data_IF_573023818430
#
_entry.id   IF_573023818430
#
_cell.length_a   1.000
_cell.length_b   1.000
_cell.length_c   1.000
_cell.angle_alpha   90.00
_cell.angle_beta   90.00
_cell.angle_gamma   90.00
#
_symmetry.space_group_name_H-M   'P 1'
#
loop_
_entity.id
_entity.type
_entity.pdbx_description
1 polymer ?
#
# COMPACT_ATOMS: atom_id res chain seq x y z
N UNK A 1 -46.17 -38.51 26.22
CA UNK A 1 -46.55 -37.84 24.64
C UNK A 1 -46.69 -36.44 24.68
N UNK A 2 -45.72 -35.73 24.07
CA UNK A 2 -45.49 -34.51 23.37
C UNK A 2 -44.41 -33.32 23.67
N UNK A 3 -43.49 -33.70 22.52
CA UNK A 3 -42.39 -32.97 22.30
C UNK A 3 -42.72 -31.25 21.77
N UNK A 4 -42.08 -30.30 22.76
CA UNK A 4 -41.80 -29.29 22.47
C UNK A 4 -39.98 -28.73 22.47
N UNK A 5 -39.50 -29.38 21.40
CA UNK A 5 -38.05 -28.37 21.28
C UNK A 5 -38.32 -27.31 20.89
N UNK A 6 -37.93 -26.04 21.26
CA UNK A 6 -38.24 -24.91 20.77
C UNK A 6 -36.35 -24.90 19.89
N UNK A 7 -36.41 -24.86 18.69
CA UNK A 7 -35.43 -24.49 17.89
C UNK A 7 -35.32 -23.22 17.77
N UNK A 8 -34.69 -22.51 18.77
CA UNK A 8 -34.29 -20.86 18.53
C UNK A 8 -33.29 -20.67 17.20
N UNK A 9 -33.81 -20.18 16.12
CA UNK A 9 -32.87 -20.04 15.01
C UNK A 9 -32.41 -18.63 15.14
N UNK A 10 -31.07 -18.47 15.96
CA UNK A 10 -30.44 -16.99 15.67
C UNK A 10 -30.44 -16.71 14.34
N UNK A 11 -31.10 -15.97 13.71
CA UNK A 11 -31.02 -15.71 11.89
C UNK A 11 -29.87 -14.30 12.62
N UNK A 12 -28.47 -14.52 11.92
CA UNK A 12 -27.55 -13.52 12.34
C UNK A 12 -27.49 -12.48 11.09
N UNK A 13 -28.49 -11.24 11.41
CA UNK A 13 -28.70 -10.64 10.34
C UNK A 13 -27.46 -10.18 10.49
N UNK A 14 -26.84 -10.06 9.03
CA UNK A 14 -25.49 -9.58 9.04
C UNK A 14 -25.77 -8.14 8.17
N UNK A 15 -25.70 -7.28 9.06
CA UNK A 15 -25.89 -5.68 8.49
C UNK A 15 -25.08 -5.71 7.26
N UNK A 16 -24.69 -5.73 5.91
CA UNK A 16 -23.78 -5.53 4.99
C UNK A 16 -24.27 -3.67 4.87
N UNK A 17 -22.80 -3.35 5.68
CA UNK A 17 -22.97 -1.73 5.48
C UNK A 17 -22.66 -1.68 4.15
N UNK A 18 -23.67 -0.73 3.47
CA UNK A 18 -23.54 -0.40 2.00
C UNK A 18 -22.33 0.49 1.77
N UNK A 19 -21.52 -0.19 1.71
CA UNK A 19 -20.23 1.03 1.09
C UNK A 19 -19.28 0.36 -0.06
N UNK A 20 -18.67 1.48 -0.58
CA UNK A 20 -18.13 1.10 -1.65
C UNK A 20 -16.89 0.47 -1.65
N UNK A 21 -16.68 -0.11 -3.11
CA UNK A 21 -15.69 -1.54 -3.23
C UNK A 21 -14.54 -0.74 -4.48
N UNK A 22 -13.32 -1.08 -3.96
CA UNK A 22 -12.27 -0.39 -5.35
C UNK A 22 -11.31 -1.09 -5.03
N UNK A 23 -11.29 -1.37 -6.43
CA UNK A 23 -10.06 -3.01 -6.99
C UNK A 23 -9.12 -2.59 -8.01
N UNK A 24 -7.84 -2.35 -7.55
CA UNK A 24 -6.88 -2.40 -9.01
C UNK A 24 -5.89 -3.10 -8.63
N UNK A 25 -5.24 -3.56 -9.96
CA UNK A 25 -4.49 -4.41 -9.67
C UNK A 25 -3.06 -3.69 -10.62
N UNK A 26 -2.20 -4.17 -10.09
CA UNK A 26 -0.48 -3.77 -10.00
C UNK A 26 0.36 -4.88 -10.91
N UNK A 27 1.02 -4.29 -11.45
CA UNK A 27 2.26 -5.65 -12.21
C UNK A 27 3.75 -5.08 -12.85
N UNK A 28 3.93 -6.18 -11.98
CA UNK A 28 5.88 -5.81 -11.72
C UNK A 28 6.28 -7.10 -12.96
N UNK A 29 7.38 -6.87 -13.78
CA UNK A 29 8.14 -7.83 -14.61
C UNK A 29 8.71 -7.14 -14.79
N UNK A 30 10.12 -6.28 -14.71
CA UNK A 30 11.39 -5.95 -14.93
C UNK A 30 11.46 -5.24 -14.11
N UNK A 31 12.85 -6.36 -13.28
CA UNK A 31 13.40 -5.83 -12.05
C UNK A 31 14.84 -5.66 -12.09
N UNK A 32 15.36 -4.56 -11.80
CA UNK A 32 16.60 -4.18 -11.85
C UNK A 32 17.49 -4.87 -10.72
N UNK A 33 18.42 -5.13 -10.98
CA UNK A 33 19.97 -5.96 -9.93
C UNK A 33 21.04 -4.91 -9.74
N UNK A 34 21.16 -3.67 -9.05
CA UNK A 34 22.41 -3.03 -8.74
C UNK A 34 23.41 -4.10 -7.63
N UNK A 35 24.12 -3.41 -7.52
CA UNK A 35 25.71 -4.25 -7.03
C UNK A 35 26.32 -2.83 -6.09
N UNK A 36 26.55 -3.00 -4.69
CA UNK A 36 26.86 -2.58 -4.01
C UNK A 36 27.79 -2.84 -3.06
N UNK A 37 29.49 -3.10 -3.79
CA UNK A 37 30.11 -4.04 -2.86
C UNK A 37 29.96 -5.17 -2.76
N UNK A 38 29.76 -5.70 -2.12
CA UNK A 38 29.40 -7.23 -1.56
C UNK A 38 27.16 -7.66 -1.35
N UNK A 39 26.99 -6.00 -1.29
CA UNK A 39 25.51 -6.89 -1.49
C UNK A 39 24.92 -5.95 -2.85
N UNK A 40 23.28 -5.84 -3.11
CA UNK A 40 22.66 -5.70 -4.32
C UNK A 40 21.21 -5.03 -3.53
N UNK A 41 20.93 -4.59 -4.76
CA UNK A 41 19.54 -3.91 -4.13
C UNK A 41 18.51 -4.66 -5.77
N UNK A 42 17.86 -4.45 -5.22
CA UNK A 42 16.83 -5.33 -6.12
C UNK A 42 15.09 -3.89 -6.16
N UNK A 43 15.71 -3.31 -7.31
CA UNK A 43 14.73 -2.22 -7.63
C UNK A 43 13.40 -2.45 -9.00
N UNK A 44 12.22 -2.39 -9.02
CA UNK A 44 11.01 -1.93 -9.75
C UNK A 44 11.35 -0.81 -10.28
N UNK A 45 10.46 -0.63 -11.47
CA UNK A 45 9.35 0.54 -11.90
C UNK A 45 8.66 1.15 -10.41
N UNK A 46 8.87 2.60 -10.06
CA UNK A 46 7.63 2.81 -9.50
C UNK A 46 7.72 2.87 -7.83
N UNK A 47 8.67 1.87 -7.95
CA UNK A 47 9.37 1.47 -6.64
C UNK A 47 10.08 2.12 -5.81
N UNK A 48 10.11 2.66 -4.53
CA UNK A 48 11.48 2.83 -3.55
C UNK A 48 11.96 1.95 -2.96
N UNK A 49 13.10 1.79 -2.48
CA UNK A 49 13.87 0.72 -1.82
C UNK A 49 14.21 1.77 -0.56
N UNK A 50 13.40 0.92 0.55
CA UNK A 50 13.50 1.22 1.75
C UNK A 50 13.08 0.62 2.76
N UNK A 51 13.59 0.73 4.39
CA UNK A 51 13.03 -0.54 5.51
C UNK A 51 13.65 0.04 6.77
N UNK A 52 13.60 -0.64 7.89
CA UNK A 52 14.34 -0.13 9.01
C UNK A 52 15.47 -0.25 8.57
N UNK A 53 16.59 1.00 9.47
CA UNK A 53 17.33 1.11 9.84
C UNK A 53 18.54 -0.46 10.20
N UNK A 54 19.51 -0.78 9.42
CA UNK A 54 20.02 -2.40 9.48
C UNK A 54 19.21 -3.66 8.70
N UNK A 55 17.96 -3.27 8.37
CA UNK A 55 17.31 -4.13 7.26
C UNK A 55 16.97 -4.51 6.29
N UNK A 56 16.89 -5.25 5.54
CA UNK A 56 16.98 -5.60 4.08
C UNK A 56 16.34 -3.92 3.16
N UNK A 57 16.76 -3.41 2.36
CA UNK A 57 16.60 -2.43 1.52
C UNK A 57 14.83 -3.23 0.68
N UNK A 58 14.25 -3.07 0.74
CA UNK A 58 13.01 -3.80 0.09
C UNK A 58 12.60 -3.13 -0.65
N UNK A 59 11.86 -3.30 -2.11
CA UNK A 59 11.45 -2.27 -3.16
C UNK A 59 9.91 -1.98 -3.26
N UNK A 60 9.38 -1.11 -2.06
CA UNK A 60 8.19 -0.76 -1.80
C UNK A 60 7.47 0.16 -3.36
N UNK A 61 6.02 -0.34 -3.41
CA UNK A 61 5.44 0.63 -4.30
C UNK A 61 4.41 1.62 -3.55
N UNK A 62 3.90 2.85 -3.39
CA UNK A 62 3.01 3.86 -2.92
C UNK A 62 1.90 3.61 -3.72
N UNK A 63 0.93 2.65 -3.31
CA UNK A 63 -0.65 2.68 -3.97
C UNK A 63 -1.45 4.35 -3.17
N UNK A 64 -1.71 4.67 -4.36
CA UNK A 64 -2.60 5.58 -3.86
C UNK A 64 -4.11 6.30 -4.81
N UNK A 65 -5.35 5.49 -3.96
CA UNK A 65 -6.66 5.53 -4.92
C UNK A 65 -7.28 6.50 -3.86
N UNK A 66 -8.11 7.16 -5.03
CA UNK A 66 -9.01 7.60 -5.24
C UNK A 66 -10.40 7.09 -4.34
N UNK A 67 -10.95 7.80 -3.43
CA UNK A 67 -12.16 6.69 -2.80
C UNK A 67 -13.23 7.48 -3.05
N UNK A 68 -14.72 6.45 -2.95
CA UNK A 68 -15.78 7.19 -3.46
C UNK A 68 -16.13 8.53 -2.29
N UNK A 69 -17.15 9.28 -3.54
CA UNK A 69 -17.27 10.64 -2.63
C UNK A 69 -17.75 10.81 -1.38
N UNK A 70 -17.10 11.44 -0.10
CA UNK A 70 -17.39 11.67 1.11
C UNK A 70 -17.46 10.11 2.26
N UNK A 71 -16.46 9.20 1.46
CA UNK A 71 -16.12 7.49 2.30
C UNK A 71 -14.88 7.96 2.40
N UNK A 72 -14.68 6.60 3.43
CA UNK A 72 -13.09 6.72 3.90
C UNK A 72 -12.89 4.76 3.73
N UNK A 73 -11.32 4.50 3.71
CA UNK A 73 -11.49 2.95 3.85
C UNK A 73 -11.78 2.59 4.78
N UNK A 74 -12.14 1.45 5.35
CA UNK A 74 -12.66 0.78 6.73
C UNK A 74 -11.63 -0.41 6.52
N UNK A 75 -11.88 -0.82 5.54
CA UNK A 75 -10.68 -2.41 5.24
C UNK A 75 -10.35 -2.68 3.78
N UNK A 76 -9.44 -3.89 3.99
CA UNK A 76 -8.22 -3.57 2.83
C UNK A 76 -7.77 -5.48 2.33
N UNK A 77 -7.74 -5.95 1.45
CA UNK A 77 -7.41 -7.07 1.08
C UNK A 77 -6.15 -6.96 0.01
N UNK A 78 -5.10 -7.50 0.46
CA UNK A 78 -3.72 -7.58 -0.78
C UNK A 78 -3.38 -8.72 -0.61
N UNK A 79 -3.54 -9.20 -2.49
CA UNK A 79 -3.66 -10.65 -2.77
C UNK A 79 -2.36 -10.56 -3.91
N UNK A 80 -1.48 -11.10 -4.16
CA UNK A 80 -0.36 -11.24 -4.44
C UNK A 80 -0.43 -12.72 -5.47
N UNK A 81 0.14 -12.48 -7.05
CA UNK A 81 -0.09 -13.68 -7.89
C UNK A 81 0.85 -13.84 -8.73
N UNK A 82 0.89 -14.96 -9.45
CA UNK A 82 2.31 -15.27 -10.27
C UNK A 82 3.34 -14.88 -9.65
N UNK A 83 4.15 -15.72 -8.47
CA UNK A 83 5.11 -15.61 -7.99
C UNK A 83 6.27 -16.02 -8.79
N UNK A 84 7.12 -15.57 -9.23
CA UNK A 84 8.19 -16.13 -9.71
C UNK A 84 9.67 -16.25 -8.98
N UNK A 85 10.51 -16.59 -8.98
CA UNK A 85 11.75 -16.61 -8.03
C UNK A 85 12.91 -16.13 -9.46
N UNK A 86 13.86 -15.39 -8.37
CA UNK A 86 14.80 -14.59 -8.69
C UNK A 86 16.13 -15.45 -8.85
N UNK A 87 16.39 -16.01 -10.00
CA UNK A 87 17.47 -16.81 -9.75
C UNK A 87 18.72 -16.43 -9.58
N UNK A 88 19.31 -17.08 -8.20
CA UNK A 88 20.38 -16.87 -7.99
C UNK A 88 20.30 -16.76 -6.08
N UNK A 89 21.55 -16.16 -5.73
CA UNK A 89 21.34 -15.79 -3.88
C UNK A 89 22.34 -14.52 -3.62
N UNK A 90 21.28 -13.90 -2.73
CA UNK A 90 21.24 -12.39 -2.33
C UNK A 90 21.30 -11.99 -1.51
N UNK A 91 22.62 -10.87 -1.07
CA UNK A 91 22.68 -10.14 0.00
C UNK A 91 22.09 -9.06 -0.31
N UNK A 92 20.62 -8.82 0.37
CA UNK A 92 20.29 -7.58 0.17
C UNK A 92 21.22 -6.49 0.86
N UNK A 93 21.28 -5.45 0.47
CA UNK A 93 21.71 -3.73 1.21
C UNK A 93 21.24 -3.30 2.18
N UNK A 94 21.31 -2.98 3.64
CA UNK A 94 21.08 -3.10 4.70
C UNK A 94 20.82 -1.68 4.49
N UNK A 95 19.38 -1.20 4.81
CA UNK A 95 19.02 0.09 4.51
C UNK A 95 19.64 0.99 5.98
N UNK A 96 20.64 1.91 5.61
CA UNK A 96 21.11 2.87 6.38
C UNK A 96 20.58 4.36 6.83
N UNK A 97 20.67 4.59 8.44
CA UNK A 97 20.00 5.92 8.97
C UNK A 97 19.82 7.29 8.30
N UNK A 98 18.47 7.38 8.18
CA UNK A 98 18.61 8.95 7.62
C UNK A 98 19.08 9.67 8.53
N UNK A 99 19.84 10.51 7.70
CA UNK A 99 20.84 11.78 8.41
C UNK A 99 20.66 13.10 7.29
N UNK A 100 20.88 14.49 8.29
CA UNK A 100 20.78 15.62 7.41
C UNK A 100 22.52 15.66 6.79
N UNK A 101 21.86 16.29 6.04
CA UNK A 101 23.38 16.08 5.40
C UNK A 101 24.19 17.46 5.44
N UNK A 102 23.88 18.00 6.60
CA UNK A 102 24.74 18.98 7.05
C UNK A 102 25.55 17.69 7.84
N UNK A 103 25.68 16.89 8.42
CA UNK A 103 26.46 16.34 9.32
C UNK A 103 27.30 15.38 8.54
N UNK A 104 27.64 15.53 6.89
CA UNK A 104 28.11 14.91 6.62
C UNK A 104 28.37 13.71 6.22
N UNK A 105 29.23 12.77 5.92
CA UNK A 105 29.27 11.42 6.21
C UNK A 105 29.79 10.62 7.23
N UNK A 106 28.74 9.50 7.80
CA UNK A 106 29.25 8.94 8.76
C UNK A 106 29.75 7.33 8.40
N UNK A 107 30.84 7.34 8.56
CA UNK A 107 31.28 5.78 8.51
C UNK A 107 30.75 4.21 9.08
N UNK A 108 29.45 4.45 10.08
CA UNK A 108 28.54 3.97 10.83
C UNK A 108 28.13 2.98 9.80
N UNK A 109 28.28 1.44 9.55
CA UNK A 109 27.32 0.70 8.71
C UNK A 109 26.49 -0.06 9.79
N UNK A 110 25.16 0.27 9.30
CA UNK A 110 24.60 -0.60 10.14
C UNK A 110 23.60 -1.80 9.41
N UNK A 111 24.00 -3.25 10.28
CA UNK A 111 23.15 -4.26 10.05
C UNK A 111 22.71 -5.05 10.65
N UNK A 112 21.14 -5.53 11.14
CA UNK A 112 20.45 -5.77 12.00
C UNK A 112 21.17 -7.33 11.78
N UNK A 113 21.86 -8.32 12.27
CA UNK A 113 21.79 -9.41 12.15
C UNK A 113 20.97 -10.50 12.57
N UNK A 114 20.26 -10.33 13.36
CA UNK A 114 18.99 -11.42 13.28
C UNK A 114 18.32 -11.71 12.30
N UNK A 115 17.81 -10.32 11.42
CA UNK A 115 16.59 -10.10 10.36
C UNK A 115 17.96 -10.81 9.32
N UNK A 116 19.29 -10.35 9.52
CA UNK A 116 19.80 -11.39 7.98
C UNK A 116 20.10 -12.64 8.32
N UNK A 117 19.81 -13.49 9.36
CA UNK A 117 20.07 -14.65 9.86
C UNK A 117 18.53 -15.32 9.95
N UNK A 118 17.50 -14.92 9.51
CA UNK A 118 16.42 -15.16 9.64
C UNK A 118 15.82 -16.23 8.03
N UNK A 119 15.50 -17.35 8.59
CA UNK A 119 15.45 -18.88 7.71
C UNK A 119 13.54 -18.22 7.21
N UNK A 120 13.08 -16.90 7.80
CA UNK A 120 11.50 -16.49 7.62
C UNK A 120 11.67 -15.82 6.33
N UNK A 121 10.65 -15.73 5.31
CA UNK A 121 10.12 -14.80 4.45
C UNK A 121 10.60 -13.33 5.01
N UNK A 122 10.80 -12.37 4.11
CA UNK A 122 11.05 -10.68 4.86
C UNK A 122 11.00 -9.90 3.56
N UNK A 123 9.76 -9.13 3.62
CA UNK A 123 8.96 -8.49 4.52
C UNK A 123 8.16 -9.52 4.91
N UNK A 124 7.70 -9.62 6.45
CA UNK A 124 6.75 -10.47 6.96
C UNK A 124 5.52 -10.44 6.39
N UNK A 125 4.76 -9.31 6.20
CA UNK A 125 3.83 -8.73 5.29
C UNK A 125 4.44 -7.89 3.91
N UNK A 126 4.09 -8.23 2.43
CA UNK A 126 4.16 -7.66 0.94
C UNK A 126 3.06 -6.10 1.46
N UNK A 127 2.83 -5.95 2.13
CA UNK A 127 2.08 -4.94 2.57
C UNK A 127 2.50 -4.09 4.09
N UNK A 128 2.10 -2.40 3.73
CA UNK A 128 1.90 -1.51 5.23
C UNK A 128 0.00 -1.32 5.63
N UNK A 129 0.47 -0.63 6.16
CA UNK A 129 -1.12 0.18 7.29
C UNK A 129 -1.79 0.74 6.46
N UNK A 130 -2.90 0.46 5.74
CA UNK A 130 -3.70 1.64 4.76
C UNK A 130 -4.01 3.14 5.69
N UNK A 131 -4.48 3.93 5.03
CA UNK A 131 -4.16 5.20 5.84
C UNK A 131 -5.43 6.26 4.47
N UNK A 132 -6.50 6.57 5.32
CA UNK A 132 -7.21 7.58 4.21
C UNK A 132 -6.77 9.11 4.71
N UNK A 133 -6.36 10.01 3.71
CA UNK A 133 -6.23 11.14 3.82
C UNK A 133 -6.65 11.99 2.55
N UNK A 134 -7.13 13.67 3.14
CA UNK A 134 -7.99 14.49 2.35
C UNK A 134 -7.51 15.19 1.75
N UNK A 135 -7.25 15.29 0.26
CA UNK A 135 -6.69 16.77 -0.32
C UNK A 135 -8.02 17.34 -1.05
N UNK A 136 -7.70 18.62 -0.69
CA UNK A 136 -8.89 19.72 -0.78
C UNK A 136 -10.68 19.24 -0.88
N UNK A 137 -10.95 18.36 0.04
CA UNK A 137 -12.27 17.52 -0.08
C UNK A 137 -12.17 16.14 -0.82
N UNK A 138 -11.24 15.78 -1.19
CA UNK A 138 -11.71 14.44 -2.01
C UNK A 138 -10.55 13.07 -1.07
N UNK A 139 -10.96 12.51 -1.13
CA UNK A 139 -10.70 10.88 -0.40
C UNK A 139 -9.86 10.14 -1.13
N UNK A 140 -8.68 9.74 -0.08
CA UNK A 140 -7.58 9.28 -0.87
C UNK A 140 -6.89 7.91 -0.21
N UNK A 141 -7.16 7.00 -0.34
CA UNK A 141 -6.46 5.34 0.65
C UNK A 141 -5.21 5.60 -0.27
N UNK A 142 -4.23 5.57 0.64
CA UNK A 142 -2.38 5.32 0.96
C UNK A 142 -2.42 4.48 1.82
N UNK A 143 -1.54 3.08 0.82
CA UNK A 143 -1.10 2.01 1.36
C UNK A 143 0.39 1.80 0.77
N UNK A 144 1.74 1.31 1.36
CA UNK A 144 2.44 0.42 0.67
C UNK A 144 1.84 -1.08 0.59
N UNK A 145 2.85 -1.48 -0.84
CA UNK A 145 2.95 -2.69 -1.03
C UNK A 145 4.54 -3.27 -1.42
N UNK A 146 5.06 -4.09 -1.55
CA UNK A 146 6.34 -4.63 -1.88
C UNK A 146 5.70 -6.58 -2.60
N UNK A 147 6.55 -6.18 -4.46
CA UNK A 147 6.42 -6.93 -4.59
C UNK A 147 7.24 -7.99 -4.52
N UNK A 148 8.49 -7.53 -3.72
CA UNK A 148 9.64 -8.69 -3.68
C UNK A 148 9.43 -9.27 -2.31
N UNK A 149 9.89 -10.55 -2.05
CA UNK A 149 9.97 -11.68 -0.67
C UNK A 149 11.57 -11.80 -1.18
N UNK A 150 11.77 -12.07 -0.14
CA UNK A 150 13.38 -11.87 0.46
C UNK A 150 13.36 -13.06 1.62
N UNK A 151 14.35 -14.18 1.48
CA UNK A 151 14.82 -15.14 2.82
C UNK A 151 16.07 -14.92 2.76
N UNK A 152 16.65 -13.94 3.94
CA UNK A 152 17.89 -13.78 4.07
C UNK A 152 18.62 -15.33 4.61
N UNK A 153 18.51 -16.08 5.71
CA UNK A 153 19.86 -17.03 5.74
C UNK A 153 20.14 -18.03 4.39
N UNK A 154 19.00 -17.95 3.41
CA UNK A 154 18.94 -18.21 2.10
C UNK A 154 20.09 -18.07 1.06
N UNK A 155 19.65 -15.99 1.03
CA UNK A 155 19.32 -15.70 -0.29
C UNK A 155 18.89 -15.55 -0.86
N UNK A 156 17.54 -16.33 -1.22
CA UNK A 156 16.40 -16.57 -2.13
C UNK A 156 15.74 -15.17 -1.98
N UNK A 157 15.04 -14.94 -3.32
CA UNK A 157 14.42 -14.19 -3.73
C UNK A 157 13.10 -14.44 -4.87
N UNK A 158 11.76 -13.88 -4.59
CA UNK A 158 11.03 -14.17 -5.29
C UNK A 158 10.43 -13.07 -5.40
N UNK A 159 9.17 -12.39 -6.09
CA UNK A 159 8.52 -11.67 -6.63
C UNK A 159 6.81 -12.02 -7.46
N UNK A 160 5.95 -11.14 -6.97
CA UNK A 160 4.42 -11.26 -7.57
C UNK A 160 4.52 -10.48 -8.56
N UNK A 161 4.51 -10.86 -9.33
CA UNK A 161 4.24 -9.94 -11.36
C UNK A 161 2.94 -9.80 -10.93
N UNK A 162 1.82 -9.81 -10.04
CA UNK A 162 0.71 -9.36 -9.93
C UNK A 162 0.70 -9.42 -8.88
N UNK A 163 -0.12 -8.19 -8.49
CA UNK A 163 -0.70 -7.64 -6.48
C UNK A 163 -1.82 -6.85 -7.20
N UNK A 164 -2.78 -7.34 -6.11
CA UNK A 164 -4.34 -6.69 -6.23
C UNK A 164 -4.63 -6.42 -5.41
N UNK A 165 -5.12 -5.06 -5.00
CA UNK A 165 -5.48 -4.60 -4.23
C UNK A 165 -7.24 -4.16 -4.13
N UNK A 166 -7.80 -4.43 -3.05
CA UNK A 166 -8.95 -4.40 -3.14
C UNK A 166 -9.22 -3.84 -1.81
N UNK A 167 -10.16 -2.44 -1.64
CA UNK A 167 -9.97 -1.48 -0.77
C UNK A 167 -11.94 -1.70 -0.15
N UNK A 168 -12.47 -1.93 0.91
CA UNK A 168 -13.82 -1.53 1.14
C UNK A 168 -14.11 0.04 1.74
N UNK A 169 -14.46 0.47 1.70
CA UNK A 169 -14.85 1.67 2.08
C UNK A 169 -16.38 1.69 2.28
N UNK A 170 -16.87 3.13 3.51
CA UNK A 170 -17.90 3.46 4.35
C UNK A 170 -17.50 5.15 4.43
N UNK A 171 -18.79 5.60 4.40
CA UNK A 171 -19.17 6.83 5.26
C UNK A 171 -18.79 7.22 6.44
N UNK A 172 -18.09 8.02 7.12
CA UNK A 172 -18.05 8.39 8.21
C UNK A 172 -18.31 10.19 8.34
N UNK A 173 -18.25 10.51 9.40
CA UNK A 173 -18.66 11.87 10.06
C UNK A 173 -17.27 12.98 9.31
N UNK A 174 -16.18 12.13 9.15
CA UNK A 174 -15.15 12.89 8.79
C UNK A 174 -14.69 13.04 7.08
N UNK A 175 -15.27 12.24 6.62
CA UNK A 175 -15.30 11.81 5.25
C UNK A 175 -15.96 13.12 4.54
N UNK A 176 -17.11 13.04 5.52
CA UNK A 176 -18.74 13.68 5.26
C UNK A 176 -17.67 14.98 5.38
N UNK A 177 -17.76 15.68 6.51
CA UNK A 177 -17.16 16.82 6.36
C UNK A 177 -16.11 17.88 5.41
N UNK A 178 -15.13 16.30 5.29
CA UNK A 178 -14.25 16.33 4.13
C UNK A 178 -14.49 16.84 2.86
N UNK A 179 -16.25 16.15 2.04
CA UNK A 179 -16.44 16.24 0.87
C UNK A 179 -17.18 17.75 1.08
N UNK A 180 -17.45 18.07 2.06
CA UNK A 180 -18.27 19.33 2.18
C UNK A 180 -16.89 20.92 1.88
N UNK A 181 -15.92 20.95 1.87
CA UNK A 181 -14.73 21.34 1.30
C UNK A 181 -14.12 21.16 0.40
N UNK A 182 -15.11 20.41 -0.46
CA UNK A 182 -14.64 19.95 -2.25
C UNK A 182 -14.47 21.03 -3.00
N UNK A 183 -13.43 21.18 -3.63
CA UNK A 183 -12.62 22.31 -4.34
C UNK A 183 -12.34 21.14 -6.12
N UNK A 184 -13.21 21.95 -6.77
CA UNK A 184 -13.30 21.60 -8.27
C UNK A 184 -12.20 22.59 -9.14
N UNK A 185 -11.54 23.37 -8.98
CA UNK A 185 -10.80 24.18 -9.59
C UNK A 185 -9.66 23.21 -9.97
N UNK A 186 -9.49 23.49 -11.42
CA UNK A 186 -8.83 23.27 -12.39
C UNK A 186 -7.09 22.83 -12.06
N UNK A 187 -6.83 23.75 -10.84
CA UNK A 187 -5.39 23.25 -10.73
C UNK A 187 -5.51 22.21 -9.50
N UNK A 188 -7.18 21.74 -8.94
CA UNK A 188 -6.60 20.87 -7.84
C UNK A 188 -6.91 19.81 -9.02
N UNK A 189 -7.74 19.74 -9.74
CA UNK A 189 -7.95 18.02 -10.64
C UNK A 189 -6.82 18.00 -11.23
N UNK A 190 -6.16 18.95 -11.83
CA UNK A 190 -4.61 18.73 -12.55
C UNK A 190 -4.16 17.77 -12.02
N UNK A 191 -4.05 18.49 -10.33
CA UNK A 191 -2.96 17.96 -9.20
C UNK A 191 -3.26 16.51 -8.74
N UNK A 192 -4.90 16.23 -9.22
CA UNK A 192 -5.09 14.82 -8.63
C UNK A 192 -4.99 13.93 -9.93
N UNK A 193 -5.32 14.39 -11.07
CA UNK A 193 -5.00 13.45 -11.72
C UNK A 193 -3.78 13.12 -12.16
N UNK A 194 -2.21 13.95 -11.61
CA UNK A 194 -1.10 13.27 -11.80
C UNK A 194 -0.72 12.43 -10.36
N UNK A 195 -1.54 12.57 -9.40
CA UNK A 195 -1.28 11.82 -7.95
C UNK A 195 -1.91 10.78 -7.83
N UNK A 196 -2.94 10.40 -8.26
CA UNK A 196 -3.84 9.02 -7.91
C UNK A 196 -3.87 8.32 -8.96
N UNK A 197 -3.98 6.83 -8.75
CA UNK A 197 -3.95 5.53 -10.11
C UNK A 197 -5.26 5.14 -10.37
N UNK A 198 -6.21 5.94 -9.94
CA UNK A 198 -7.52 5.64 -10.96
C UNK A 198 -8.34 6.85 -11.02
N UNK A 199 -7.52 8.21 -11.64
CA UNK A 199 -8.59 8.96 -12.01
C UNK A 199 -10.13 9.09 -12.17
N UNK A 200 -10.18 7.92 -13.10
CA UNK A 200 -11.71 7.67 -13.28
C UNK A 200 -12.78 8.29 -12.53
N UNK A 201 -12.12 7.78 -11.40
CA UNK A 201 -13.01 7.93 -9.69
C UNK A 201 -13.61 9.65 -9.88
N UNK A 202 -12.83 10.44 -10.29
CA UNK A 202 -13.03 12.10 -9.81
C UNK A 202 -14.38 11.71 -10.87
N UNK A 203 -14.82 11.32 -11.74
CA UNK A 203 -16.40 11.37 -12.40
C UNK A 203 -17.18 11.34 -11.56
N UNK A 204 -17.49 11.04 -10.25
CA UNK A 204 -18.04 10.44 -9.45
C UNK A 204 -18.23 12.05 -8.05
N UNK A 205 -17.24 12.59 -7.99
CA UNK A 205 -17.23 13.50 -7.08
C UNK A 205 -18.15 14.55 -7.87
N UNK A 206 -19.41 15.02 -6.72
CA UNK A 206 -20.23 16.55 -7.56
C UNK A 206 -19.24 17.76 -7.86
N UNK A 207 -19.62 17.91 -8.75
CA UNK A 207 -19.28 19.40 -9.74
C UNK A 207 -20.17 21.08 -8.84
N UNK A 208 -19.43 20.64 -7.85
CA UNK A 208 -19.63 21.95 -7.26
C UNK A 208 -19.13 23.62 -7.87
N UNK A 209 -20.40 23.97 -8.74
CA UNK A 209 -19.74 25.17 -9.68
C UNK A 209 -19.66 26.37 -8.41
N UNK A 210 -18.42 27.17 -9.25
CA UNK A 210 -18.05 28.22 -8.43
C UNK A 210 -19.05 29.13 -7.27
N UNK A 211 -19.47 29.00 -6.02
CA UNK A 211 -19.99 29.78 -5.21
C UNK A 211 -19.68 30.95 -5.55
N UNK A 212 -20.19 31.71 -6.61
CA UNK A 212 -20.11 33.28 -6.74
C UNK A 212 -20.38 33.87 -5.53
N UNK A 213 -19.37 34.28 -4.91
CA UNK A 213 -19.02 35.11 -3.77
C UNK A 213 -19.75 36.59 -4.22
#
# INVERSE_FOLDING_TARGET
MKYIISLLVISLFVLNTMGGEITKTYYFSDYEVARIGEYQLISFDGCMNTGHTGEPAMPWYAVKLLLPPGEKAVSFVVNGAREEAIPGSYLLYPQQASRPVSMGVSGEFNIDQAVYKAGTAYPENMFGSISTQYMNGHSIALLNICPLTYTPLSGKLSYYREITVTIKTSSTDKSASALSMLSNSASVQNRLHGFVQNPEMLTEYPNRGNKTG
#
